data_IF_645449688128
#
_entry.id   IF_645449688128
#
_cell.length_a   1.000
_cell.length_b   1.000
_cell.length_c   1.000
_cell.angle_alpha   90.00
_cell.angle_beta   90.00
_cell.angle_gamma   90.00
#
_symmetry.space_group_name_H-M   'P 1'
#
loop_
_entity.id
_entity.type
_entity.pdbx_description
1 polymer ?
#
# COMPACT_ATOMS: atom_id res chain seq x y z
N UNK A 1 16.85 20.34 3.16
CA UNK A 1 15.65 19.63 2.21
C UNK A 1 14.64 19.25 3.25
N UNK A 2 13.03 19.94 2.67
CA UNK A 2 12.32 20.03 3.23
C UNK A 2 11.64 18.36 2.68
N UNK A 3 11.55 17.21 3.98
CA UNK A 3 10.26 16.51 3.66
C UNK A 3 9.19 16.02 3.79
N UNK A 4 8.31 16.30 2.43
CA UNK A 4 7.08 16.38 2.11
C UNK A 4 6.57 14.90 2.83
N UNK A 5 5.56 15.67 4.25
CA UNK A 5 4.66 14.77 4.59
C UNK A 5 3.38 14.76 3.94
N UNK A 6 3.61 13.82 2.73
CA UNK A 6 2.25 13.68 1.99
C UNK A 6 2.34 12.09 1.14
N UNK A 7 1.58 11.91 1.23
CA UNK A 7 1.16 10.36 0.05
C UNK A 7 1.50 11.13 -1.11
N UNK A 8 2.36 10.21 -1.91
CA UNK A 8 2.23 10.13 -3.26
C UNK A 8 1.16 9.63 -3.84
N UNK A 9 0.21 10.31 -4.89
CA UNK A 9 -1.06 10.10 -5.62
C UNK A 9 -1.24 9.62 -6.87
N UNK A 10 -0.91 8.46 -7.51
CA UNK A 10 -1.21 8.40 -9.07
C UNK A 10 -2.11 7.56 -9.15
N UNK A 11 -3.36 8.47 -10.19
CA UNK A 11 -4.56 7.77 -11.14
C UNK A 11 -3.91 7.18 -11.62
N UNK A 12 -4.42 6.36 -12.12
CA UNK A 12 -4.79 4.95 -13.07
C UNK A 12 -5.82 4.84 -13.76
N UNK A 13 -5.60 5.43 -15.06
CA UNK A 13 -6.66 4.99 -16.05
C UNK A 13 -7.03 3.44 -16.47
N UNK A 14 -8.49 3.15 -16.17
CA UNK A 14 -8.26 1.65 -16.45
C UNK A 14 -8.67 1.58 -18.30
N UNK A 15 -7.42 0.07 -18.21
CA UNK A 15 -7.32 0.24 -19.86
C UNK A 15 -8.55 -1.18 -19.96
N UNK A 16 -9.37 -0.95 -20.79
CA UNK A 16 -10.29 -1.55 -21.02
C UNK A 16 -9.90 -3.14 -22.31
N UNK A 17 -8.63 -2.67 -22.42
CA UNK A 17 -7.68 -3.61 -23.21
C UNK A 17 -7.38 -5.09 -23.26
N UNK A 18 -7.73 -5.63 -21.90
CA UNK A 18 -7.23 -6.81 -21.25
C UNK A 18 -8.27 -7.32 -21.01
N UNK A 19 -10.00 -7.18 -20.45
CA UNK A 19 -10.92 -7.43 -20.23
C UNK A 19 -11.96 -8.04 -21.58
N UNK A 20 -12.01 -9.17 -21.96
CA UNK A 20 -12.63 -9.82 -22.96
C UNK A 20 -14.53 -9.82 -22.68
N UNK A 21 -14.51 -9.27 -21.47
CA UNK A 21 -16.05 -8.87 -20.99
C UNK A 21 -16.26 -7.23 -20.59
N UNK A 22 -15.58 -6.16 -21.19
CA UNK A 22 -15.62 -4.91 -20.98
C UNK A 22 -16.83 -4.49 -21.80
N UNK A 23 -17.88 -4.27 -20.72
CA UNK A 23 -19.06 -3.70 -21.27
C UNK A 23 -18.89 -1.91 -20.82
N UNK A 24 -19.06 -1.23 -22.83
CA UNK A 24 -18.08 -0.04 -22.80
C UNK A 24 -19.23 0.90 -22.23
N UNK A 25 -20.36 0.60 -20.90
CA UNK A 25 -21.21 1.28 -20.88
C UNK A 25 -21.42 2.06 -19.32
N UNK A 26 -20.27 1.49 -18.87
CA UNK A 26 -19.89 2.11 -17.09
C UNK A 26 -18.81 3.22 -17.13
N UNK A 27 -18.69 3.78 -17.06
CA UNK A 27 -17.98 5.22 -17.28
C UNK A 27 -16.56 5.02 -16.66
N UNK A 28 -15.22 5.47 -17.44
CA UNK A 28 -14.18 5.05 -17.25
C UNK A 28 -13.49 4.73 -15.65
N UNK A 29 -13.57 3.30 -15.31
CA UNK A 29 -12.99 3.05 -14.14
C UNK A 29 -11.73 3.66 -13.93
N UNK A 30 -11.76 4.15 -12.82
CA UNK A 30 -10.20 4.78 -12.25
C UNK A 30 -9.96 4.54 -11.19
N UNK A 31 -8.50 4.19 -10.86
CA UNK A 31 -8.03 3.59 -9.40
C UNK A 31 -7.08 4.78 -9.31
N UNK A 32 -7.24 4.71 -7.90
CA UNK A 32 -6.38 5.83 -7.36
C UNK A 32 -5.18 5.16 -6.40
N UNK A 33 -4.06 5.41 -6.72
CA UNK A 33 -3.11 4.69 -6.08
C UNK A 33 -2.52 5.69 -4.68
N UNK A 34 -2.30 5.52 -3.43
CA UNK A 34 -1.70 6.48 -2.80
C UNK A 34 -0.88 5.98 -1.56
N UNK A 35 0.41 6.10 -1.80
CA UNK A 35 1.61 5.84 -1.62
C UNK A 35 2.22 6.31 -0.52
N UNK A 36 2.47 5.94 0.63
CA UNK A 36 2.73 6.33 2.18
C UNK A 36 3.96 5.96 2.32
N UNK A 37 4.95 6.79 2.64
CA UNK A 37 6.27 6.07 3.01
C UNK A 37 6.20 5.18 4.41
N UNK A 38 7.20 4.89 5.00
CA UNK A 38 7.25 4.17 6.41
C UNK A 38 7.28 5.61 7.39
N UNK A 39 5.98 6.01 8.03
CA UNK A 39 5.44 6.82 8.98
C UNK A 39 4.48 6.11 10.20
N UNK A 40 4.31 6.73 10.66
CA UNK A 40 3.29 5.94 11.86
C UNK A 40 2.28 5.84 11.28
N UNK A 41 1.53 6.30 10.31
CA UNK A 41 0.27 6.21 9.88
C UNK A 41 0.59 4.49 8.92
N UNK A 42 1.14 4.86 8.26
CA UNK A 42 1.61 3.18 7.70
C UNK A 42 1.70 2.59 8.35
N UNK A 43 2.33 2.63 9.47
CA UNK A 43 3.13 1.26 10.73
C UNK A 43 1.80 0.74 11.44
N UNK A 44 1.15 1.90 12.05
CA UNK A 44 0.10 1.58 12.62
C UNK A 44 -1.36 1.00 11.59
N UNK A 45 -1.69 1.28 10.56
CA UNK A 45 -2.11 0.54 9.77
C UNK A 45 -1.45 -1.38 8.82
N UNK A 46 -0.73 -1.25 8.83
CA UNK A 46 -0.04 -2.47 8.49
C UNK A 46 -0.19 -3.22 9.85
N UNK A 47 -0.23 -3.26 11.21
CA UNK A 47 0.18 -3.60 12.18
C UNK A 47 -1.80 -4.14 12.00
N UNK A 48 -2.72 -3.26 12.05
CA UNK A 48 -4.20 -3.68 11.73
C UNK A 48 -4.52 -5.34 10.86
N UNK A 49 -3.96 -4.52 9.49
CA UNK A 49 -4.17 -5.15 8.83
C UNK A 49 -3.59 -6.85 8.66
N UNK A 50 -2.16 -6.58 9.08
CA UNK A 50 -1.78 -7.57 8.97
C UNK A 50 -0.47 -8.02 9.64
N UNK A 51 -1.27 -8.06 10.97
CA UNK A 51 -0.95 -8.49 12.35
C UNK A 51 0.57 -9.69 12.02
N UNK A 52 0.58 -10.13 11.22
CA UNK A 52 1.85 -11.10 11.21
C UNK A 52 2.95 -10.18 10.63
N UNK A 53 3.09 -9.05 10.10
CA UNK A 53 4.39 -7.93 9.82
C UNK A 53 4.87 -7.47 11.31
N UNK A 54 5.85 -7.83 11.13
CA UNK A 54 6.63 -7.62 12.01
C UNK A 54 7.85 -6.45 12.01
N UNK A 55 7.35 -5.05 12.57
CA UNK A 55 8.68 -3.94 12.68
C UNK A 55 9.76 -3.97 13.14
N UNK A 56 10.93 -3.93 12.57
CA UNK A 56 12.54 -4.39 13.32
C UNK A 56 12.60 -2.78 13.62
N UNK A 57 12.52 -2.84 15.02
CA UNK A 57 13.29 -1.27 15.80
C UNK A 57 14.43 -1.88 16.73
N UNK A 58 15.02 -3.15 16.27
CA UNK A 58 16.35 -3.03 17.76
C UNK A 58 17.00 -4.86 17.23
N UNK A 59 18.08 -4.76 17.88
CA UNK A 59 18.67 -6.28 18.02
C UNK A 59 18.33 -7.10 18.54
N UNK A 60 18.22 -7.98 17.44
CA UNK A 60 17.00 -9.30 17.20
C UNK A 60 17.34 -10.42 18.30
N UNK A 61 16.53 -10.49 19.09
CA UNK A 61 15.78 -11.76 19.86
C UNK A 61 15.29 -12.40 18.70
N UNK A 62 15.70 -13.94 18.22
CA UNK A 62 14.64 -14.85 17.59
C UNK A 62 13.02 -14.51 17.61
N UNK A 63 12.28 -14.51 16.65
CA UNK A 63 10.88 -14.42 17.11
C UNK A 63 10.63 -16.03 16.86
N UNK A 64 9.70 -16.89 18.16
CA UNK A 64 8.89 -18.18 17.79
C UNK A 64 8.12 -18.58 16.92
N UNK A 65 8.14 -17.59 15.98
CA UNK A 65 6.85 -17.72 15.53
C UNK A 65 7.46 -16.83 13.86
N UNK A 66 7.30 -17.64 12.76
CA UNK A 66 7.23 -16.86 11.30
C UNK A 66 7.04 -15.49 11.13
N UNK A 67 7.56 -14.44 11.74
CA UNK A 67 7.02 -12.97 11.73
C UNK A 67 8.11 -12.53 10.28
N UNK A 68 7.42 -12.11 9.16
CA UNK A 68 7.77 -11.28 8.12
C UNK A 68 8.23 -10.38 8.68
N UNK A 69 9.39 -9.63 8.87
CA UNK A 69 10.07 -8.62 9.14
C UNK A 69 10.27 -7.52 8.08
N UNK A 70 9.39 -6.87 8.26
CA UNK A 70 9.59 -5.86 7.12
C UNK A 70 10.57 -4.52 7.51
N UNK A 71 11.68 -4.66 6.96
CA UNK A 71 12.44 -3.30 7.04
C UNK A 71 12.07 -1.91 6.85
N UNK A 72 13.06 -1.16 8.17
CA UNK A 72 12.18 0.06 8.09
C UNK A 72 11.99 0.99 6.69
N UNK A 73 12.52 0.10 5.73
CA UNK A 73 12.37 1.21 4.23
C UNK A 73 11.32 0.32 3.75
N UNK A 74 9.79 0.82 3.61
CA UNK A 74 8.83 0.27 3.00
C UNK A 74 8.04 1.28 2.26
N UNK A 75 7.34 1.36 1.56
CA UNK A 75 6.15 1.74 1.32
C UNK A 75 4.92 1.35 1.42
N UNK A 76 3.65 1.75 2.04
CA UNK A 76 2.35 0.84 1.83
C UNK A 76 1.69 1.44 0.45
N UNK A 77 1.24 1.32 0.12
CA UNK A 77 0.44 1.24 -1.32
C UNK A 77 -1.10 1.15 -1.11
N UNK A 78 -2.06 2.02 -1.14
CA UNK A 78 -3.46 1.58 -0.91
C UNK A 78 -4.33 1.82 -2.39
N UNK A 79 -4.21 0.81 -2.96
CA UNK A 79 -5.27 1.03 -4.04
C UNK A 79 -6.65 1.56 -3.81
N UNK A 80 -7.79 2.19 -4.34
CA UNK A 80 -8.69 3.13 -4.51
C UNK A 80 -9.28 2.57 -5.46
N UNK A 81 -10.54 1.61 -5.68
CA UNK A 81 -10.79 1.91 -7.07
C UNK A 81 -12.37 2.44 -6.97
N UNK A 82 -12.95 3.57 -7.90
CA UNK A 82 -13.28 4.72 -7.62
C UNK A 82 -14.52 3.91 -8.26
N UNK A 83 -16.19 3.23 -8.18
CA UNK A 83 -17.27 3.31 -8.62
C UNK A 83 -18.25 4.07 -9.25
#
# INVERSE_FOLDING_TARGET
MFRKEAAGVITMPFNPSTSKDYDNSKGQDSATLNIYPTCQFSKKVLRVICPSIGFSNGPRTPPSRPTTLINDEHLMVVIQQND
#
